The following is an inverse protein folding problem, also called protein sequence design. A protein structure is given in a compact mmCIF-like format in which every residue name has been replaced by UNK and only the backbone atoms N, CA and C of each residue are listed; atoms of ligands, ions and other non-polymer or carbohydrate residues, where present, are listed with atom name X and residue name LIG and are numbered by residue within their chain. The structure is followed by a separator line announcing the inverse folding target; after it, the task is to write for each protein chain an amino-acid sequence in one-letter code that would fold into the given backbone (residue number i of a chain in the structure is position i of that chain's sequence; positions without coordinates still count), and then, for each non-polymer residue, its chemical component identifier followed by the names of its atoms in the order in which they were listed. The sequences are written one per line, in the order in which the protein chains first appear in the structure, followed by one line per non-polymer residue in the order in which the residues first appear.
data_IF_861481817741
#
_entry.id   IF_861481817741
#
_cell.length_a   1.000
_cell.length_b   1.000
_cell.length_c   1.000
_cell.angle_alpha   90.00
_cell.angle_beta   90.00
_cell.angle_gamma   90.00
#
_symmetry.space_group_name_H-M   'P 1'
#
loop_
_entity.id
_entity.type
_entity.pdbx_description
1 polymer ?
#
# COMPACT_ATOMS: atom_id res chain seq x y z
N UNK A 1 -35.80 22.28 -28.26
CA UNK A 1 -34.26 21.65 -28.63
C UNK A 1 -33.30 22.23 -28.19
N UNK A 2 -33.39 23.81 -28.62
CA UNK A 2 -32.36 25.29 -28.57
C UNK A 2 -31.64 25.27 -26.85
N UNK A 3 -32.55 24.52 -26.00
CA UNK A 3 -31.81 24.86 -24.84
C UNK A 3 -30.76 23.85 -24.31
N UNK A 4 -30.93 22.22 -25.14
CA UNK A 4 -30.21 21.74 -24.60
C UNK A 4 -29.02 21.38 -25.49
N UNK A 5 -29.09 22.44 -26.30
CA UNK A 5 -27.75 22.71 -27.34
C UNK A 5 -26.98 23.90 -26.76
N UNK A 6 -27.42 24.41 -26.09
CA UNK A 6 -26.93 26.07 -25.28
C UNK A 6 -25.88 25.20 -24.18
N UNK A 7 -26.59 24.20 -23.58
CA UNK A 7 -25.60 23.31 -22.64
C UNK A 7 -24.88 22.41 -22.73
N UNK A 8 -24.45 21.88 -24.45
CA UNK A 8 -23.73 21.29 -24.64
C UNK A 8 -22.39 22.26 -25.53
N UNK A 9 -22.91 23.57 -25.59
CA UNK A 9 -21.88 24.44 -26.04
C UNK A 9 -21.19 24.78 -24.87
N UNK A 10 -21.34 25.05 -23.53
CA UNK A 10 -20.60 25.31 -22.49
C UNK A 10 -19.28 25.19 -22.41
N UNK A 11 -18.61 25.74 -22.13
CA UNK A 11 -16.99 25.97 -22.12
C UNK A 11 -16.21 25.70 -20.77
N UNK A 12 -15.77 24.89 -20.36
CA UNK A 12 -14.98 24.68 -19.01
C UNK A 12 -13.76 24.35 -19.69
N UNK A 13 -12.56 25.17 -18.46
CA UNK A 13 -11.14 24.26 -18.83
C UNK A 13 -10.92 23.36 -17.64
N UNK A 14 -9.46 22.92 -17.86
CA UNK A 14 -9.48 21.45 -16.87
C UNK A 14 -9.40 21.88 -15.12
N UNK A 15 -8.96 22.77 -15.07
CA UNK A 15 -8.89 23.32 -13.46
C UNK A 15 -10.73 23.25 -13.31
N UNK A 16 -11.58 23.90 -13.80
CA UNK A 16 -12.30 24.24 -13.56
C UNK A 16 -13.46 23.14 -13.18
N UNK A 17 -13.52 22.09 -14.74
CA UNK A 17 -13.88 20.81 -14.75
C UNK A 17 -13.29 19.70 -13.43
N UNK A 18 -12.35 20.03 -12.90
CA UNK A 18 -11.48 19.64 -11.76
C UNK A 18 -12.37 19.59 -10.42
N UNK A 19 -12.58 21.14 -10.37
CA UNK A 19 -13.19 21.83 -9.32
C UNK A 19 -14.82 21.27 -9.07
N UNK A 20 -15.57 21.04 -10.44
CA UNK A 20 -16.71 20.45 -10.65
C UNK A 20 -16.88 19.03 -9.90
N UNK A 21 -15.72 18.23 -11.17
CA UNK A 21 -15.78 16.47 -10.27
C UNK A 21 -15.33 16.34 -8.75
N UNK A 22 -14.72 17.72 -8.75
CA UNK A 22 -14.51 17.69 -6.76
C UNK A 22 -15.40 17.91 -5.90
N UNK A 23 -16.40 18.43 -6.33
CA UNK A 23 -17.53 19.30 -5.75
C UNK A 23 -18.68 17.73 -5.75
N UNK A 24 -18.82 17.10 -6.63
CA UNK A 24 -18.77 15.66 -6.95
C UNK A 24 -18.43 14.71 -5.70
N UNK A 25 -17.06 14.12 -5.76
CA UNK A 25 -16.75 14.11 -4.50
C UNK A 25 -16.70 14.12 -3.52
N UNK A 26 -16.98 15.86 -3.41
CA UNK A 26 -17.25 16.22 -1.64
C UNK A 26 -18.44 15.90 -1.04
N UNK A 27 -19.87 15.36 -1.88
CA UNK A 27 -21.02 15.02 -1.35
C UNK A 27 -21.90 16.64 -2.02
N UNK A 28 -21.45 16.96 -2.88
CA UNK A 28 -22.09 18.47 -3.45
C UNK A 28 -21.62 19.80 -2.49
N UNK A 29 -20.66 19.38 -1.79
CA UNK A 29 -20.11 20.65 -1.01
C UNK A 29 -18.54 20.99 -2.28
N UNK A 30 -18.70 22.33 -2.48
CA UNK A 30 -17.54 22.58 -3.43
C UNK A 30 -16.22 22.60 -2.33
N UNK A 31 -15.12 22.17 -2.94
CA UNK A 31 -14.18 22.02 -2.21
C UNK A 31 -13.30 23.61 -2.02
N UNK A 32 -13.44 24.06 -2.98
CA UNK A 32 -12.62 25.58 -2.53
C UNK A 32 -13.15 26.64 -1.83
N UNK A 33 -15.28 26.69 -2.15
CA UNK A 33 -15.54 27.48 -1.58
C UNK A 33 -16.77 27.62 -0.26
N UNK A 34 -16.84 25.97 -0.10
CA UNK A 34 -17.22 25.48 0.86
C UNK A 34 -18.73 25.09 1.09
N UNK A 35 -19.46 25.61 -0.01
CA UNK A 35 -20.54 25.89 0.09
C UNK A 35 -21.07 24.27 -0.45
N UNK A 36 -22.38 24.77 0.19
CA UNK A 36 -23.43 23.33 -0.60
C UNK A 36 -23.96 23.73 -1.84
N UNK A 37 -23.65 23.08 -2.87
CA UNK A 37 -24.02 23.48 -4.24
C UNK A 37 -25.07 22.49 -4.66
N UNK A 38 -25.39 21.14 -4.43
CA UNK A 38 -26.05 20.20 -4.46
C UNK A 38 -26.14 19.27 -2.81
N UNK A 39 -27.32 18.94 -3.51
CA UNK A 39 -27.91 17.98 -2.18
C UNK A 39 -27.08 16.28 -2.43
N UNK A 40 -26.92 15.58 -1.55
CA UNK A 40 -25.88 14.40 -1.27
C UNK A 40 -26.82 13.18 -2.05
N UNK A 41 -28.20 13.11 -2.02
CA UNK A 41 -28.41 11.99 -2.88
C UNK A 41 -28.88 11.95 -3.82
N UNK A 42 -28.61 13.78 -4.51
CA UNK A 42 -28.49 13.88 -5.80
C UNK A 42 -27.32 13.45 -6.44
N UNK A 43 -25.66 13.67 -5.49
CA UNK A 43 -24.59 13.22 -5.97
C UNK A 43 -24.29 11.78 -6.45
N UNK A 44 -25.03 10.86 -5.17
CA UNK A 44 -25.11 9.48 -4.84
C UNK A 44 -25.73 8.88 -6.54
N UNK A 45 -26.52 9.46 -6.55
CA UNK A 45 -27.43 9.04 -7.63
C UNK A 45 -26.73 9.23 -8.93
N UNK A 46 -26.44 10.63 -9.34
CA UNK A 46 -25.48 10.74 -10.21
C UNK A 46 -23.92 10.24 -10.43
N UNK A 47 -23.77 9.77 -9.93
CA UNK A 47 -22.16 9.05 -9.43
C UNK A 47 -22.46 7.35 -9.65
N UNK A 48 -23.35 6.87 -9.11
CA UNK A 48 -23.96 5.65 -9.50
C UNK A 48 -24.58 5.47 -11.12
N UNK A 49 -25.26 6.21 -11.70
CA UNK A 49 -25.27 6.47 -12.90
C UNK A 49 -24.04 6.77 -13.99
N UNK A 50 -22.96 7.58 -13.30
CA UNK A 50 -21.61 7.92 -14.28
C UNK A 50 -20.91 6.65 -13.92
N UNK A 51 -21.10 5.63 -13.21
CA UNK A 51 -20.32 4.53 -13.27
C UNK A 51 -20.72 3.10 -14.21
N UNK A 52 -22.36 3.38 -14.46
CA UNK A 52 -23.07 2.37 -15.35
C UNK A 52 -22.97 3.02 -16.33
N UNK A 53 -22.92 4.17 -16.88
CA UNK A 53 -23.48 4.81 -17.95
C UNK A 53 -22.87 5.93 -18.66
N UNK A 54 -22.10 6.29 -18.13
CA UNK A 54 -20.82 7.51 -18.34
C UNK A 54 -20.22 7.42 -19.66
N UNK A 55 -19.56 6.53 -20.12
CA UNK A 55 -17.92 6.55 -21.17
C UNK A 55 -18.64 5.68 -22.40
N UNK A 56 -20.30 5.98 -22.94
CA UNK A 56 -21.10 5.61 -23.94
C UNK A 56 -20.55 3.91 -23.86
N UNK A 57 -20.87 2.99 -24.87
CA UNK A 57 -20.77 1.84 -25.01
C UNK A 57 -19.82 0.90 -24.21
N UNK A 58 -18.78 1.94 -23.69
CA UNK A 58 -17.30 1.19 -22.80
C UNK A 58 -17.97 1.39 -22.09
N UNK A 59 -18.97 2.08 -21.13
CA UNK A 59 -19.45 2.52 -20.22
C UNK A 59 -19.37 1.07 -18.83
N UNK A 60 -19.47 -0.14 -19.52
CA UNK A 60 -19.56 -1.41 -18.54
C UNK A 60 -17.80 -2.36 -18.52
N UNK A 61 -17.06 -2.02 -19.78
CA UNK A 61 -15.31 -2.04 -19.06
C UNK A 61 -15.00 -1.19 -18.48
N UNK A 62 -15.21 0.00 -18.94
CA UNK A 62 -14.66 0.57 -17.57
C UNK A 62 -15.11 0.52 -16.22
N UNK A 63 -16.12 0.39 -15.86
CA UNK A 63 -16.77 -0.22 -14.42
C UNK A 63 -16.00 -1.10 -14.12
N UNK A 64 -15.41 -2.27 -14.87
CA UNK A 64 -15.01 -3.52 -14.96
C UNK A 64 -13.69 -3.24 -14.60
N UNK A 65 -13.03 -2.44 -15.02
CA UNK A 65 -11.25 -1.82 -15.11
C UNK A 65 -10.65 -1.15 -14.55
N UNK A 66 -11.55 0.01 -14.57
CA UNK A 66 -11.29 1.36 -13.44
C UNK A 66 -12.02 1.48 -12.75
N UNK A 67 -13.37 1.26 -12.15
CA UNK A 67 -14.16 0.99 -11.05
C UNK A 67 -14.34 2.75 -10.64
N UNK A 68 -14.22 3.37 -11.61
CA UNK A 68 -14.67 4.91 -11.43
C UNK A 68 -15.64 5.08 -11.76
N UNK A 69 -16.29 6.51 -11.15
CA UNK A 69 -17.41 7.35 -11.85
C UNK A 69 -16.70 8.04 -13.02
N UNK A 70 -17.15 8.33 -14.05
CA UNK A 70 -16.57 8.93 -15.20
C UNK A 70 -17.44 8.97 -15.99
N UNK A 71 -17.47 10.55 -16.86
CA UNK A 71 -18.42 10.27 -17.98
C UNK A 71 -17.60 11.42 -18.89
N UNK A 72 -17.53 10.91 -20.15
CA UNK A 72 -16.79 11.49 -21.22
C UNK A 72 -17.71 12.24 -21.97
N UNK A 73 -16.87 13.40 -23.11
CA UNK A 73 -17.39 14.40 -23.77
C UNK A 73 -16.80 14.08 -25.08
N UNK A 74 -17.80 14.16 -26.45
CA UNK A 74 -16.63 14.00 -27.70
C UNK A 74 -15.87 15.25 -28.11
N UNK A 75 -15.90 16.41 -27.27
CA UNK A 75 -14.78 17.41 -26.93
C UNK A 75 -13.25 16.67 -26.72
N UNK A 76 -13.16 15.27 -26.68
CA UNK A 76 -12.33 14.42 -26.05
C UNK A 76 -11.88 14.96 -24.03
N UNK A 77 -12.74 15.68 -23.35
CA UNK A 77 -13.01 15.85 -22.39
C UNK A 77 -13.78 14.28 -21.12
N UNK A 78 -13.23 13.98 -20.61
CA UNK A 78 -13.28 13.30 -19.35
C UNK A 78 -13.57 13.38 -18.07
N UNK A 79 -14.63 13.91 -17.22
CA UNK A 79 -14.84 14.01 -15.88
C UNK A 79 -14.71 12.73 -15.35
N UNK A 80 -14.00 12.71 -14.18
CA UNK A 80 -13.18 11.68 -13.13
C UNK A 80 -13.38 11.84 -11.87
N UNK A 81 -14.31 10.84 -10.94
CA UNK A 81 -14.64 11.37 -9.89
C UNK A 81 -13.86 10.06 -8.86
N UNK A 82 -13.22 10.52 -7.80
CA UNK A 82 -12.95 9.52 -6.63
C UNK A 82 -13.85 10.05 -5.82
N UNK A 83 -14.75 9.21 -5.26
CA UNK A 83 -15.81 9.47 -4.46
C UNK A 83 -15.02 9.38 -2.80
N UNK A 84 -15.01 10.69 -2.09
CA UNK A 84 -14.15 11.20 -0.91
C UNK A 84 -13.31 11.56 -0.99
N UNK A 85 -12.13 11.65 -1.80
CA UNK A 85 -11.00 11.55 -2.73
C UNK A 85 -10.80 12.56 -3.09
N UNK A 86 -10.98 13.19 -4.30
CA UNK A 86 -10.33 14.01 -5.23
C UNK A 86 -11.96 14.06 -6.54
N UNK A 87 -11.96 14.92 -7.60
CA UNK A 87 -12.09 14.79 -8.70
C UNK A 87 -10.61 15.36 -9.98
N UNK A 88 -10.98 14.64 -10.91
CA UNK A 88 -10.00 15.11 -11.93
C UNK A 88 -10.46 15.39 -13.51
N UNK A 89 -10.56 16.46 -14.18
CA UNK A 89 -10.44 16.67 -15.29
C UNK A 89 -9.78 16.26 -16.47
N UNK A 90 -9.89 15.45 -16.92
CA UNK A 90 -8.75 15.28 -18.43
C UNK A 90 -9.14 15.72 -19.53
N UNK A 91 -8.25 16.22 -21.06
CA UNK A 91 -8.57 16.79 -21.54
C UNK A 91 -7.63 16.33 -22.75
N UNK A 92 -7.74 15.22 -24.07
CA UNK A 92 -7.71 15.23 -25.15
C UNK A 92 -8.07 14.96 -26.09
N UNK A 93 -8.42 15.73 -27.39
CA UNK A 93 -9.17 15.99 -28.24
C UNK A 93 -9.18 13.97 -29.34
N UNK A 94 -7.92 13.68 -29.53
CA UNK A 94 -8.27 12.96 -30.24
C UNK A 94 -9.05 11.45 -29.39
N UNK A 95 -10.45 10.90 -30.37
CA UNK A 95 -11.37 9.72 -29.82
C UNK A 95 -11.16 8.34 -30.15
N UNK A 96 -11.45 7.15 -29.53
CA UNK A 96 -11.50 5.93 -30.14
C UNK A 96 -12.51 6.09 -31.02
N UNK A 97 -12.83 4.50 -31.02
CA UNK A 97 -13.98 4.46 -31.52
C UNK A 97 -15.57 4.55 -30.94
N UNK A 98 -15.05 4.21 -29.59
CA UNK A 98 -16.23 4.49 -28.73
C UNK A 98 -17.40 5.86 -28.82
N UNK A 99 -15.62 6.97 -29.22
CA UNK A 99 -16.26 8.33 -28.78
C UNK A 99 -15.75 8.95 -27.52
N UNK A 100 -15.15 8.03 -26.95
CA UNK A 100 -14.19 8.32 -25.51
C UNK A 100 -12.66 8.87 -26.05
N UNK A 101 -11.94 9.99 -25.38
CA UNK A 101 -10.70 10.71 -25.28
C UNK A 101 -9.59 9.00 -25.28
N UNK A 102 -8.85 8.88 -25.57
CA UNK A 102 -7.76 7.56 -26.26
C UNK A 102 -6.81 8.28 -25.03
N UNK A 103 -6.41 8.94 -24.75
CA UNK A 103 -5.25 9.73 -24.05
C UNK A 103 -5.73 9.35 -22.27
N UNK A 104 -7.18 9.86 -22.41
CA UNK A 104 -7.69 10.22 -20.91
C UNK A 104 -8.39 8.55 -20.78
N UNK A 105 -8.41 7.67 -21.50
CA UNK A 105 -8.82 6.37 -21.18
C UNK A 105 -7.90 5.62 -20.93
N UNK A 106 -6.46 6.08 -21.40
CA UNK A 106 -5.51 5.05 -20.73
C UNK A 106 -4.57 5.48 -19.56
N UNK A 107 -4.83 6.86 -19.57
CA UNK A 107 -4.66 7.51 -17.80
C UNK A 107 -5.27 6.97 -16.66
N UNK A 108 -6.83 7.11 -17.07
CA UNK A 108 -7.93 6.31 -15.91
C UNK A 108 -7.16 4.41 -15.34
N UNK A 109 -6.49 3.87 -16.72
CA UNK A 109 -6.51 2.37 -16.56
C UNK A 109 -5.24 2.59 -15.51
N UNK A 110 -3.81 3.15 -15.78
CA UNK A 110 -2.51 3.09 -15.37
C UNK A 110 -2.76 4.21 -13.86
N UNK A 111 -3.69 4.96 -13.92
CA UNK A 111 -4.09 5.41 -12.17
C UNK A 111 -4.36 4.32 -10.96
N UNK A 112 -5.58 3.41 -11.86
CA UNK A 112 -5.79 2.27 -10.73
C UNK A 112 -4.81 1.19 -10.80
N UNK A 113 -4.40 1.16 -11.66
CA UNK A 113 -3.34 0.30 -11.83
C UNK A 113 -2.07 0.45 -10.49
N UNK A 114 -1.84 1.95 -10.45
CA UNK A 114 -1.02 2.41 -9.41
C UNK A 114 -1.59 2.58 -8.11
N UNK A 115 -2.89 3.20 -7.87
CA UNK A 115 -3.54 3.64 -6.75
C UNK A 115 -4.35 2.12 -6.54
N UNK A 116 -4.89 2.59 -4.89
CA UNK A 116 -6.03 1.39 -4.65
C UNK A 116 -7.12 2.59 -4.60
N UNK A 117 -7.63 2.95 -6.00
CA UNK A 117 -8.90 3.71 -5.95
C UNK A 117 -9.91 2.96 -6.54
N UNK A 118 -9.57 2.16 -7.12
CA UNK A 118 -10.73 1.13 -7.79
C UNK A 118 -12.11 1.02 -6.82
N UNK A 119 -13.27 1.15 -7.03
CA UNK A 119 -14.03 1.34 -5.46
C UNK A 119 -14.79 0.22 -5.12
N UNK A 120 -14.02 -1.24 -5.82
CA UNK A 120 -13.58 -2.51 -5.04
C UNK A 120 -12.65 -2.96 -4.50
N UNK A 121 -11.77 -2.06 -4.61
CA UNK A 121 -10.23 -2.28 -4.27
C UNK A 121 -10.35 -2.56 -2.45
N UNK A 122 -9.13 -3.14 -1.98
CA UNK A 122 -8.73 -3.56 -0.69
C UNK A 122 -8.11 -2.07 -0.16
N UNK A 123 -8.96 -1.59 1.43
CA UNK A 123 -7.74 -0.46 1.65
C UNK A 123 -6.86 -0.68 2.24
N UNK A 124 -6.67 -2.12 3.27
CA UNK A 124 -5.81 -2.91 4.18
C UNK A 124 -4.56 -3.56 3.37
N UNK A 125 -4.86 -4.13 2.04
CA UNK A 125 -4.33 -5.76 1.32
C UNK A 125 -4.20 -5.36 -0.20
N UNK A 126 -3.54 -4.36 0.02
CA UNK A 126 -2.75 -3.80 -1.64
C UNK A 126 -1.19 -4.03 -1.95
N UNK A 127 -0.74 -4.78 -1.80
CA UNK A 127 0.81 -5.60 -1.87
C UNK A 127 1.39 -4.75 -3.08
N UNK A 128 1.22 -4.23 -4.04
CA UNK A 128 1.70 -3.16 -5.46
C UNK A 128 0.97 -2.17 -5.56
N UNK A 129 0.02 -1.73 -4.55
CA UNK A 129 -0.77 -0.29 -5.33
C UNK A 129 -0.53 0.55 -3.99
N UNK A 130 -0.27 1.92 -4.23
CA UNK A 130 -0.02 2.94 -3.00
C UNK A 130 -1.20 3.56 -2.62
N UNK A 131 -1.68 4.04 -1.70
CA UNK A 131 -2.86 4.49 -1.14
C UNK A 131 -2.09 5.73 -0.65
N UNK A 132 -2.34 6.83 -1.52
CA UNK A 132 -1.40 8.73 -0.83
C UNK A 132 -2.80 9.13 0.41
N UNK A 133 -3.89 8.59 0.53
CA UNK A 133 -4.56 9.11 1.85
C UNK A 133 -4.04 8.54 3.39
N UNK A 134 -2.68 7.59 3.34
CA UNK A 134 -1.81 7.18 4.48
C UNK A 134 -0.81 7.63 4.08
N UNK A 135 -0.31 8.76 5.56
CA UNK A 135 1.48 9.26 5.55
C UNK A 135 2.19 7.24 5.93
N UNK A 136 3.22 7.63 4.98
CA UNK A 136 3.87 6.51 5.10
C UNK A 136 4.55 6.42 5.99
N UNK A 137 5.34 7.62 6.62
CA UNK A 137 5.84 7.25 8.07
C UNK A 137 4.76 6.49 8.90
N UNK A 138 3.58 7.04 9.16
CA UNK A 138 2.96 6.53 10.32
C UNK A 138 2.58 5.51 9.96
N UNK A 139 2.67 4.32 9.03
CA UNK A 139 2.00 3.33 8.68
C UNK A 139 3.03 2.00 9.39
N UNK A 140 4.28 2.01 8.61
CA UNK A 140 5.50 1.53 8.88
C UNK A 140 6.00 1.54 10.57
N UNK A 141 5.59 2.90 11.08
CA UNK A 141 6.10 3.55 12.33
C UNK A 141 5.09 2.18 13.48
N UNK A 142 3.43 2.72 12.77
CA UNK A 142 2.57 1.54 13.88
C UNK A 142 2.25 0.18 13.46
N UNK A 143 3.05 -0.71 12.33
CA UNK A 143 2.99 -1.80 12.06
C UNK A 143 4.14 -1.94 13.01
N UNK A 144 5.20 -1.90 13.23
CA UNK A 144 6.78 -2.44 14.30
C UNK A 144 6.20 -2.45 15.58
N UNK A 145 5.05 -0.86 15.91
CA UNK A 145 4.74 -0.99 17.17
C UNK A 145 4.08 -1.86 17.69
N UNK A 146 2.67 -2.14 16.80
CA UNK A 146 2.08 -3.36 16.55
C UNK A 146 2.64 -4.59 16.89
N UNK A 147 3.56 -5.05 16.13
CA UNK A 147 4.09 -6.52 16.25
C UNK A 147 4.73 -6.69 17.41
N UNK A 148 5.85 -5.05 18.12
CA UNK A 148 6.62 -5.50 18.99
C UNK A 148 5.84 -5.83 20.67
N UNK A 149 4.56 -4.98 20.67
CA UNK A 149 3.50 -5.07 21.47
C UNK A 149 3.06 -6.23 21.25
N UNK A 150 2.59 -7.13 20.30
CA UNK A 150 2.03 -8.19 20.10
C UNK A 150 3.04 -9.23 20.98
N UNK A 151 3.99 -9.06 20.81
CA UNK A 151 5.23 -9.59 21.24
C UNK A 151 6.08 -9.34 22.62
N UNK A 152 5.39 -8.15 23.01
CA UNK A 152 5.46 -8.23 25.01
C UNK A 152 4.28 -9.05 25.54
N UNK A 153 3.08 -8.84 24.72
CA UNK A 153 1.79 -9.71 25.43
C UNK A 153 2.06 -11.20 25.35
N UNK A 154 2.84 -11.68 24.70
CA UNK A 154 3.22 -13.01 24.36
C UNK A 154 2.02 -13.20 22.96
N UNK A 155 1.37 -12.52 22.49
CA UNK A 155 0.06 -12.96 21.29
C UNK A 155 0.44 -13.68 20.29
N UNK A 156 1.24 -15.02 20.54
CA UNK A 156 1.49 -15.57 18.82
C UNK A 156 0.38 -15.77 17.57
N UNK A 157 -1.05 -15.53 18.05
CA UNK A 157 -1.96 -15.25 16.61
C UNK A 157 -1.95 -13.73 16.24
N UNK A 158 -1.52 -12.91 16.98
CA UNK A 158 -1.31 -11.51 16.23
C UNK A 158 -0.04 -11.85 15.47
N UNK A 159 0.92 -12.52 15.98
CA UNK A 159 2.37 -12.85 15.54
C UNK A 159 1.96 -13.19 14.20
N UNK A 160 1.36 -14.22 14.55
CA UNK A 160 0.96 -15.12 13.25
C UNK A 160 0.75 -14.54 12.22
N UNK A 161 -0.61 -13.70 12.08
CA UNK A 161 -1.50 -12.77 11.51
C UNK A 161 -0.57 -11.77 10.70
N UNK A 162 0.79 -11.04 11.42
CA UNK A 162 1.43 -10.19 11.22
C UNK A 162 2.07 -11.17 9.53
N UNK A 163 2.57 -12.22 9.95
CA UNK A 163 3.43 -12.94 9.18
C UNK A 163 2.79 -12.93 7.95
N UNK A 164 1.81 -13.71 8.32
CA UNK A 164 0.59 -14.04 7.08
C UNK A 164 0.14 -12.72 5.89
N UNK A 165 0.56 -11.25 6.71
CA UNK A 165 0.06 -10.26 6.36
C UNK A 165 1.41 -9.63 5.05
N UNK A 166 2.56 -10.58 5.07
CA UNK A 166 3.95 -10.81 4.54
C UNK A 166 4.50 -9.44 5.30
N UNK A 167 4.07 -9.08 6.43
CA UNK A 167 5.00 -8.16 7.08
C UNK A 167 6.56 -8.24 7.58
N UNK A 168 7.73 -7.37 7.32
CA UNK A 168 9.07 -7.97 8.08
C UNK A 168 9.01 -8.23 8.86
N UNK A 169 9.66 -9.27 9.73
CA UNK A 169 9.39 -8.79 11.14
C UNK A 169 11.26 -8.80 11.19
N UNK A 170 12.23 -8.48 10.76
CA UNK A 170 13.36 -8.02 11.23
C UNK A 170 13.55 -6.45 11.85
N UNK A 171 11.91 -5.64 11.13
CA UNK A 171 12.04 -4.62 11.46
C UNK A 171 12.42 -3.99 13.02
N UNK A 172 13.08 -3.10 13.61
CA UNK A 172 13.24 -2.70 14.56
C UNK A 172 12.75 -1.39 15.30
N UNK A 173 12.40 -1.19 16.42
CA UNK A 173 11.92 -0.18 17.12
C UNK A 173 13.34 1.50 16.68
N UNK A 174 12.84 2.38 17.88
CA UNK A 174 13.67 3.64 17.83
C UNK A 174 15.24 2.97 18.53
N UNK A 175 14.99 1.75 19.54
CA UNK A 175 15.99 1.46 20.26
C UNK A 175 16.87 0.38 19.64
N UNK A 176 16.43 0.02 18.36
CA UNK A 176 17.16 -1.00 17.62
C UNK A 176 16.54 -2.47 18.13
N UNK A 177 15.40 -2.56 18.58
CA UNK A 177 15.13 -3.71 19.23
C UNK A 177 14.10 -4.27 18.32
N UNK A 178 14.46 -5.59 18.00
CA UNK A 178 13.26 -6.27 17.44
C UNK A 178 12.66 -7.44 17.90
N UNK A 179 11.43 -7.30 17.48
CA UNK A 179 10.45 -8.45 18.12
C UNK A 179 11.28 -9.55 19.13
N UNK A 180 12.36 -9.98 18.22
CA UNK A 180 12.89 -11.18 19.14
C UNK A 180 13.24 -10.92 20.57
N UNK A 181 13.78 -9.93 20.44
CA UNK A 181 14.56 -8.71 22.04
C UNK A 181 13.40 -8.68 23.05
N UNK A 182 12.22 -8.75 22.47
CA UNK A 182 11.09 -7.96 23.25
C UNK A 182 10.82 -9.34 24.17
N UNK A 183 10.41 -10.08 22.67
CA UNK A 183 10.26 -11.64 23.16
C UNK A 183 10.88 -12.41 24.21
N UNK A 184 12.14 -12.41 23.90
CA UNK A 184 13.25 -12.79 24.61
C UNK A 184 13.14 -12.17 25.83
N UNK A 185 13.03 -10.68 26.35
CA UNK A 185 13.11 -10.31 27.49
C UNK A 185 11.69 -10.70 28.21
N UNK A 186 11.36 -10.93 28.13
CA UNK A 186 9.29 -11.31 28.84
C UNK A 186 9.37 -12.80 29.26
N UNK A 187 10.63 -13.49 28.39
CA UNK A 187 10.34 -15.52 28.03
C UNK A 187 9.11 -15.71 27.64
N UNK A 188 8.64 -15.40 26.79
CA UNK A 188 7.45 -15.84 25.53
C UNK A 188 8.13 -17.09 24.48
N UNK A 189 8.44 -18.28 25.27
CA UNK A 189 9.26 -19.61 24.44
C UNK A 189 8.12 -19.47 22.97
N UNK A 190 6.88 -19.24 23.03
CA UNK A 190 6.03 -19.75 21.90
C UNK A 190 6.47 -18.62 20.80
N UNK A 191 6.37 -17.24 20.72
CA UNK A 191 6.72 -16.79 20.31
C UNK A 191 8.15 -16.40 19.53
N UNK A 192 8.84 -16.55 20.64
CA UNK A 192 10.45 -16.61 19.83
C UNK A 192 10.74 -17.79 18.67
N UNK A 193 9.94 -19.28 19.33
CA UNK A 193 10.07 -20.46 18.30
C UNK A 193 9.55 -20.19 17.28
N UNK A 194 8.21 -19.29 17.27
CA UNK A 194 7.77 -18.97 16.04
C UNK A 194 8.78 -18.35 14.76
N UNK A 195 8.97 -17.19 15.15
CA UNK A 195 9.88 -15.70 14.75
C UNK A 195 11.14 -16.39 14.49
N UNK A 196 11.70 -17.57 15.14
CA UNK A 196 13.05 -18.33 14.70
C UNK A 196 12.82 -18.83 13.64
N UNK A 197 11.39 -20.16 14.23
CA UNK A 197 11.62 -21.47 12.85
C UNK A 197 10.40 -20.98 11.31
N UNK A 198 9.80 -19.93 11.82
CA UNK A 198 8.68 -19.25 10.45
C UNK A 198 9.29 -18.61 10.24
N UNK A 199 9.70 -17.20 10.75
CA UNK A 199 10.03 -16.08 10.53
C UNK A 199 11.61 -16.27 9.89
N UNK A 200 12.63 -16.55 10.12
CA UNK A 200 13.63 -16.95 9.95
C UNK A 200 14.31 -15.51 10.85
N UNK A 201 13.80 -14.96 11.47
CA UNK A 201 14.34 -13.93 12.01
C UNK A 201 16.01 -14.29 13.04
N UNK A 202 17.04 -13.27 12.53
CA UNK A 202 18.39 -13.53 13.01
C UNK A 202 18.39 -13.62 14.68
N UNK A 203 18.85 -13.97 15.10
CA UNK A 203 19.33 -14.09 16.45
C UNK A 203 20.55 -13.55 16.92
N UNK A 204 21.39 -12.84 15.80
CA UNK A 204 22.24 -11.82 16.08
C UNK A 204 22.35 -10.49 15.96
N UNK A 205 21.45 -10.29 15.40
CA UNK A 205 20.72 -8.34 15.71
C UNK A 205 21.28 -8.43 17.39
N UNK A 206 21.62 -6.94 17.26
CA UNK A 206 21.98 -6.32 18.42
C UNK A 206 21.12 -5.50 18.45
N UNK A 207 20.96 -4.67 19.54
CA UNK A 207 20.33 -3.50 20.40
C UNK A 207 21.05 -2.21 19.89
N UNK A 208 20.79 -0.76 20.47
CA UNK A 208 21.26 0.49 20.58
C UNK A 208 22.71 -0.12 21.89
N UNK A 209 22.36 -1.01 22.88
CA UNK A 209 23.10 -1.21 23.53
C UNK A 209 23.95 -2.33 23.67
N UNK A 210 24.10 -2.90 21.97
CA UNK A 210 24.35 -3.69 22.18
C UNK A 210 24.50 -5.16 22.29
N UNK A 211 23.38 -5.33 22.95
CA UNK A 211 22.71 -6.96 23.57
C UNK A 211 22.37 -7.68 22.58
N UNK A 212 22.25 -8.81 22.70
CA UNK A 212 21.78 -10.01 22.12
C UNK A 212 20.58 -10.21 22.52
N UNK A 213 19.72 -10.55 21.97
CA UNK A 213 18.18 -11.10 22.33
C UNK A 213 18.45 -12.20 23.59
N UNK A 214 19.55 -13.18 23.29
CA UNK A 214 20.17 -14.45 24.15
C UNK A 214 20.65 -13.35 26.02
N UNK A 215 20.97 -12.41 25.78
CA UNK A 215 21.47 -11.46 26.98
C UNK A 215 20.53 -10.48 27.34
N UNK A 216 19.32 -10.28 26.96
CA UNK A 216 18.42 -10.10 27.47
C UNK A 216 17.80 -11.60 28.18
N UNK A 217 17.45 -12.65 27.34
CA UNK A 217 16.58 -13.70 28.28
C UNK A 217 18.03 -13.96 29.51
N UNK A 218 18.45 -14.05 29.42
CA UNK A 218 19.91 -14.58 30.25
C UNK A 218 20.10 -13.39 31.47
N UNK A 219 19.69 -12.05 31.32
CA UNK A 219 19.76 -10.78 32.06
C UNK A 219 18.35 -10.90 32.94
N UNK A 220 16.74 -11.36 32.61
CA UNK A 220 15.93 -11.78 33.45
C UNK A 220 15.38 -13.24 33.55
N UNK A 221 16.88 -14.30 33.16
CA UNK A 221 16.52 -15.33 33.63
C UNK A 221 15.30 -16.75 33.00
N UNK A 222 15.59 -16.33 31.44
CA UNK A 222 14.27 -17.09 31.29
C UNK A 222 15.41 -18.35 30.85
N UNK A 223 15.77 -19.46 31.42
CA UNK A 223 17.02 -20.21 31.00
C UNK A 223 15.75 -21.13 29.56
N UNK A 224 14.68 -21.22 29.85
CA UNK A 224 14.05 -22.11 28.37
C UNK A 224 14.13 -21.33 27.44
N UNK A 225 13.94 -19.95 27.11
CA UNK A 225 14.30 -19.06 25.88
C UNK A 225 15.79 -19.23 25.55
N UNK A 226 16.81 -19.18 26.57
CA UNK A 226 17.88 -19.16 26.45
C UNK A 226 18.72 -20.35 25.87
N UNK A 227 18.09 -21.17 26.31
CA UNK A 227 18.36 -22.62 25.22
C UNK A 227 18.27 -22.73 24.28
N UNK A 228 17.48 -22.03 24.02
CA UNK A 228 16.25 -22.28 22.57
C UNK A 228 17.09 -21.54 21.63
N UNK A 229 17.38 -20.37 21.87
CA UNK A 229 18.11 -19.05 21.35
C UNK A 229 19.65 -19.73 21.35
N UNK A 230 20.37 -20.25 21.91
CA UNK A 230 21.70 -20.59 22.10
C UNK A 230 21.22 -21.43 20.70
N UNK A 231 20.90 -23.11 21.00
CA UNK A 231 20.39 -23.94 19.78
C UNK A 231 20.31 -23.65 18.41
N UNK A 232 20.18 -21.96 18.08
CA UNK A 232 19.72 -21.46 16.93
C UNK A 232 21.23 -21.01 16.51
N UNK A 233 21.49 -20.13 17.46
CA UNK A 233 22.66 -19.40 17.09
C UNK A 233 24.03 -20.55 16.95
N UNK A 234 24.17 -21.67 17.14
CA UNK A 234 25.24 -22.56 16.97
C UNK A 234 24.33 -23.01 15.46
N UNK A 235 23.36 -23.47 15.20
CA UNK A 235 23.04 -23.42 13.81
C UNK A 235 23.78 -22.46 12.62
N UNK A 236 23.30 -21.15 13.19
CA UNK A 236 23.81 -20.11 12.32
C UNK A 236 25.06 -19.98 12.21
N UNK A 237 26.18 -20.30 12.73
CA UNK A 237 27.20 -20.05 13.19
C UNK A 237 28.15 -21.82 12.46
N UNK A 238 27.30 -22.38 12.52
CA UNK A 238 27.79 -23.81 11.41
C UNK A 238 27.83 -23.46 10.32
N UNK A 239 26.41 -23.01 9.68
CA UNK A 239 26.02 -22.82 8.19
C UNK A 239 27.05 -21.30 7.76
N UNK A 240 27.56 -20.83 8.38
CA UNK A 240 28.37 -19.67 7.87
C UNK A 240 30.08 -20.42 7.76
N UNK A 241 30.38 -21.09 8.87
CA UNK A 241 31.64 -22.12 8.54
C UNK A 241 31.34 -22.26 6.89
N UNK A 242 30.33 -22.95 6.47
CA UNK A 242 29.93 -23.60 5.31
C UNK A 242 30.50 -23.10 4.14
N UNK A 243 29.54 -21.85 3.95
CA UNK A 243 29.51 -20.45 2.94
C UNK A 243 31.06 -19.39 2.94
N UNK A 244 32.05 -19.60 3.67
CA UNK A 244 33.52 -19.00 3.59
C UNK A 244 34.04 -19.52 2.80
N UNK A 245 34.29 -21.30 2.65
CA UNK A 245 35.29 -22.20 2.09
C UNK A 245 35.21 -22.25 0.51
N UNK A 246 34.21 -21.15 -0.40
CA UNK A 246 34.34 -21.59 -1.96
C UNK A 246 34.11 -20.40 -1.99
N UNK A 247 35.24 -18.98 -1.63
CA UNK A 247 35.47 -18.04 -2.14
C UNK A 247 36.80 -17.42 -2.27
N UNK A 248 37.68 -18.97 -2.14
CA UNK A 248 39.00 -18.53 -1.92
C UNK A 248 39.86 -19.32 -2.67
N UNK A 249 39.39 -19.57 -4.65
CA UNK A 249 40.33 -19.50 -5.55
C UNK A 249 39.34 -19.56 -6.91
N UNK A 250 39.37 -18.42 -7.36
CA UNK A 250 39.95 -17.84 -8.71
C UNK A 250 40.13 -16.50 -8.77
N UNK A 251 40.98 -15.89 -8.21
CA UNK A 251 41.91 -14.69 -9.38
C UNK A 251 43.26 -14.14 -9.98
N UNK A 252 43.56 -15.12 -10.66
CA UNK A 252 44.73 -15.87 -11.62
C UNK A 252 44.28 -15.23 -13.14
N UNK A 253 44.54 -14.57 -13.32
CA UNK A 253 44.77 -14.56 -15.27
C UNK A 253 43.38 -14.43 -16.03
N UNK A 254 43.25 -14.03 -16.70
CA UNK A 254 43.87 -13.42 -18.32
C UNK A 254 43.03 -12.25 -18.85
N UNK A 255 44.03 -11.15 -18.64
CA UNK A 255 44.25 -10.19 -20.28
C UNK A 255 43.75 -11.00 -21.83
N UNK A 256 43.24 -9.38 -22.65
CA UNK A 256 43.27 -9.09 -23.91
C UNK A 256 42.18 -9.04 -24.53
N UNK A 257 41.65 -8.64 -25.09
CA UNK A 257 40.39 -8.26 -25.95
C UNK A 257 39.11 -8.52 -26.75
N UNK A 258 38.62 -8.14 -27.27
CA UNK A 258 38.60 -6.58 -28.33
C UNK A 258 37.15 -6.33 -28.01
#
# INVERSE_FOLDING_TARGET
MDFYFQLCSVELNCESGAVIAATLANGGICPTTGLKVLEPYCIRDTLSLMLSCGMYDYSGQFAFKVGLPGKSGVSGGIMLVVPNVMGIFLWSPPLDHYGNSVRGIQFCEDLVRNFNFHNYDNLRHTPRKTDPRVQTVDQQANLVVNLIFSAYNGDVTAIRRCALLGMDMSHADYDGRTALHVAAAEGHYAVVKFLLEKCKCSPLLVDRWGFMPIDDAKRFQHDRTAELLESFMEKEKSKGNSGANSSSSSFSNNNILS
#
